data_IF_649541187650
#
_entry.id   IF_649541187650
#
_cell.length_a   1.000
_cell.length_b   1.000
_cell.length_c   1.000
_cell.angle_alpha   90.00
_cell.angle_beta   90.00
_cell.angle_gamma   90.00
#
_symmetry.space_group_name_H-M   'P 1'
#
loop_
_entity.id
_entity.type
_entity.pdbx_description
1 polymer ?
#
# COMPACT_ATOMS: atom_id res chain seq x y z
N UNK A 1 -18.67 9.65 -5.33
CA UNK A 1 -16.70 8.77 -4.85
C UNK A 1 -16.04 8.72 -3.64
N UNK A 2 -15.86 8.13 -2.94
CA UNK A 2 -15.16 8.49 -2.04
C UNK A 2 -13.92 9.57 -1.92
N UNK A 3 -13.61 10.41 -1.05
CA UNK A 3 -12.72 10.91 -1.63
C UNK A 3 -11.07 10.62 -0.63
N UNK A 4 -10.06 10.79 -0.55
CA UNK A 4 -8.88 10.69 0.27
C UNK A 4 -9.04 11.72 1.63
N UNK A 5 -8.36 11.38 3.18
CA UNK A 5 -8.70 12.28 3.76
C UNK A 5 -7.21 12.35 4.49
N UNK A 6 -7.22 13.59 5.22
CA UNK A 6 -5.68 13.77 5.76
C UNK A 6 -6.65 14.37 7.15
N UNK A 7 -5.51 14.15 8.40
CA UNK A 7 -5.72 14.89 9.56
C UNK A 7 -6.30 16.56 9.37
N UNK A 8 -6.94 17.36 10.64
CA UNK A 8 -7.41 18.42 10.21
C UNK A 8 -6.39 19.40 10.63
N UNK A 9 -5.55 18.66 11.92
CA UNK A 9 -4.06 19.45 12.81
C UNK A 9 -3.38 18.19 12.92
N UNK A 10 -2.04 18.76 13.83
CA UNK A 10 -1.39 18.19 13.97
C UNK A 10 -1.51 17.53 15.44
N UNK A 11 -1.02 16.51 16.23
CA UNK A 11 -1.17 15.97 17.14
C UNK A 11 0.20 15.30 17.64
N UNK A 12 0.76 15.63 18.82
CA UNK A 12 2.00 14.51 19.09
C UNK A 12 1.34 13.36 20.39
N UNK A 13 2.20 12.40 21.18
CA UNK A 13 1.90 11.48 21.65
C UNK A 13 3.54 10.78 22.05
N UNK A 14 3.73 11.49 23.61
CA UNK A 14 5.00 10.96 24.38
C UNK A 14 4.49 9.99 25.11
N UNK A 15 5.99 9.12 25.18
CA UNK A 15 5.72 7.73 25.96
C UNK A 15 7.14 6.84 25.49
N UNK A 16 7.29 5.71 26.74
CA UNK A 16 8.57 5.23 26.14
C UNK A 16 8.69 4.11 25.34
N UNK A 17 9.86 4.10 24.39
CA UNK A 17 10.03 2.75 23.57
C UNK A 17 10.07 1.51 23.88
N UNK A 18 9.01 0.29 23.84
CA UNK A 18 8.79 -0.81 24.11
C UNK A 18 10.45 -1.63 24.47
N UNK A 19 11.30 -2.10 23.32
CA UNK A 19 12.81 -1.91 23.34
C UNK A 19 13.59 -1.35 23.56
N UNK A 20 13.84 -0.19 23.02
CA UNK A 20 14.61 0.75 23.50
C UNK A 20 14.70 2.04 25.02
N UNK A 21 13.40 1.74 25.51
CA UNK A 21 13.29 1.82 26.86
C UNK A 21 13.98 3.89 26.36
N UNK A 22 13.86 4.09 25.62
CA UNK A 22 13.39 5.86 25.22
C UNK A 22 12.78 6.71 25.49
N UNK A 23 12.78 7.87 26.22
CA UNK A 23 11.69 8.67 25.67
C UNK A 23 11.48 9.34 24.84
N UNK A 24 10.53 9.15 23.66
CA UNK A 24 10.12 9.41 22.49
C UNK A 24 8.97 10.25 22.34
N UNK A 25 8.66 10.80 21.30
CA UNK A 25 7.68 11.77 20.70
C UNK A 25 7.51 11.55 19.40
N UNK A 26 6.37 11.04 19.20
CA UNK A 26 5.65 10.76 17.50
C UNK A 26 4.73 11.83 17.58
N UNK A 27 4.80 12.91 16.42
CA UNK A 27 4.12 13.55 15.45
C UNK A 27 3.40 13.70 14.54
N UNK A 28 1.56 13.30 14.82
CA UNK A 28 1.10 12.59 13.00
C UNK A 28 0.86 14.18 12.56
N UNK A 29 1.29 14.41 11.01
CA UNK A 29 0.84 16.12 10.74
C UNK A 29 -0.04 15.75 9.75
N UNK A 30 -0.78 16.59 9.06
CA UNK A 30 -1.38 16.87 7.78
C UNK A 30 -0.80 16.35 6.29
N UNK A 31 -0.98 15.69 5.61
CA UNK A 31 0.12 15.46 4.21
C UNK A 31 -0.95 15.93 2.99
N UNK A 32 -0.30 16.48 1.36
CA UNK A 32 -0.89 16.77 0.49
C UNK A 32 -1.68 15.11 0.09
N UNK A 33 -2.37 15.50 -0.59
CA UNK A 33 -2.96 14.17 -1.45
C UNK A 33 -1.92 13.09 -2.04
N UNK A 34 -2.53 11.86 -2.28
CA UNK A 34 -1.10 11.01 -2.85
C UNK A 34 -0.10 10.59 -2.15
N UNK A 35 -0.14 11.07 -1.04
CA UNK A 35 1.10 11.23 -0.08
C UNK A 35 1.45 9.69 0.57
N UNK A 36 0.63 9.11 1.20
CA UNK A 36 0.44 8.34 1.86
C UNK A 36 0.76 8.58 3.20
N UNK A 37 1.56 7.55 3.81
CA UNK A 37 2.39 7.25 5.06
C UNK A 37 3.48 7.78 4.78
N UNK A 38 4.29 8.91 5.24
CA UNK A 38 5.71 9.44 5.88
C UNK A 38 6.11 9.30 6.67
N UNK A 39 7.58 8.59 7.38
CA UNK A 39 8.24 8.48 8.39
C UNK A 39 9.23 9.31 8.10
N UNK A 40 9.43 10.44 9.70
CA UNK A 40 10.38 11.44 9.06
C UNK A 40 11.20 11.01 10.17
N UNK A 41 12.06 10.98 10.45
CA UNK A 41 13.40 11.04 11.73
C UNK A 41 13.80 12.25 11.98
N UNK A 42 13.52 13.02 13.11
CA UNK A 42 13.61 14.62 13.14
C UNK A 42 15.04 14.53 13.94
N UNK A 43 15.45 13.48 14.84
CA UNK A 43 16.82 13.93 15.24
C UNK A 43 17.95 13.45 14.60
N UNK A 44 17.94 12.69 12.98
CA UNK A 44 18.88 12.61 12.83
C UNK A 44 19.05 13.99 11.67
N UNK A 45 20.46 14.16 11.57
CA UNK A 45 21.00 15.11 10.30
C UNK A 45 19.90 15.09 9.14
N UNK A 46 19.60 16.14 8.19
CA UNK A 46 18.72 16.17 7.11
C UNK A 46 17.66 15.70 7.52
N UNK A 47 17.04 15.60 8.57
CA UNK A 47 15.40 14.83 8.88
C UNK A 47 14.84 13.94 7.87
N UNK A 48 15.60 12.80 7.71
CA UNK A 48 15.02 11.53 6.49
C UNK A 48 14.22 11.29 6.56
N UNK A 49 13.56 10.98 5.70
CA UNK A 49 11.85 10.24 5.28
C UNK A 49 11.80 9.00 4.43
N UNK A 50 11.13 8.10 5.13
CA UNK A 50 10.80 7.03 4.59
C UNK A 50 9.44 6.92 4.13
N UNK A 51 9.49 6.00 3.37
CA UNK A 51 7.90 5.57 3.19
C UNK A 51 7.02 4.53 3.28
N UNK A 52 6.56 4.47 4.29
CA UNK A 52 5.45 4.12 4.71
C UNK A 52 5.07 2.38 4.29
N UNK A 53 5.64 1.76 3.34
CA UNK A 53 5.31 1.01 2.45
C UNK A 53 5.81 -0.78 3.15
N UNK A 54 5.77 -2.01 2.47
CA UNK A 54 6.07 -2.85 2.94
C UNK A 54 7.61 -3.39 2.76
N UNK A 55 8.29 -2.94 1.00
CA UNK A 55 8.99 -2.62 0.39
C UNK A 55 10.37 -2.65 1.39
N UNK A 56 10.38 -1.69 2.26
CA UNK A 56 10.98 -0.68 3.33
C UNK A 56 11.17 -1.41 4.36
N UNK A 57 10.40 -2.76 4.58
CA UNK A 57 9.99 -3.36 6.21
C UNK A 57 11.61 -3.94 6.16
N UNK A 58 12.89 -4.03 6.99
CA UNK A 58 13.88 -4.59 7.27
C UNK A 58 13.58 -5.49 8.37
N UNK A 59 12.69 -5.89 9.12
CA UNK A 59 13.04 -6.64 10.34
C UNK A 59 11.42 -6.90 10.76
N UNK A 60 10.77 -8.23 11.23
CA UNK A 60 9.75 -8.49 11.68
C UNK A 60 9.54 -9.43 12.38
N UNK A 61 10.59 -9.65 13.37
CA UNK A 61 10.84 -10.48 14.49
C UNK A 61 10.06 -10.09 15.63
N UNK A 62 9.96 -8.62 16.46
CA UNK A 62 9.38 -8.23 17.43
C UNK A 62 8.25 -6.94 17.35
N UNK A 63 8.07 -6.91 16.09
CA UNK A 63 7.32 -5.54 15.59
C UNK A 63 7.77 -5.86 13.97
N UNK A 64 7.06 -4.33 13.53
CA UNK A 64 7.57 -3.65 12.12
C UNK A 64 8.50 -2.78 12.21
N UNK A 65 9.91 -3.21 11.48
CA UNK A 65 10.87 -2.27 11.46
C UNK A 65 10.79 -1.31 10.05
N UNK A 66 10.87 -0.71 9.82
CA UNK A 66 11.06 0.05 8.35
C UNK A 66 12.17 0.65 8.86
N UNK A 67 13.19 0.59 7.47
CA UNK A 67 15.12 0.87 6.79
C UNK A 67 15.29 1.47 5.78
N UNK A 68 16.19 2.07 5.82
CA UNK A 68 16.77 2.50 4.49
C UNK A 68 18.32 3.45 4.75
N UNK A 69 19.45 2.50 4.61
CA UNK A 69 20.57 3.13 4.86
C UNK A 69 20.55 3.40 6.49
N UNK A 70 20.80 4.45 7.25
CA UNK A 70 21.05 4.56 8.40
C UNK A 70 19.58 4.72 9.37
N UNK A 71 18.81 5.05 8.39
CA UNK A 71 17.50 5.35 8.98
C UNK A 71 16.51 4.21 9.59
N UNK A 72 16.50 4.59 11.14
CA UNK A 72 15.31 3.17 11.47
C UNK A 72 14.19 3.48 11.87
N UNK A 73 13.14 2.80 12.03
CA UNK A 73 12.04 3.13 13.07
C UNK A 73 11.27 1.74 13.15
N UNK A 74 10.69 1.34 14.35
CA UNK A 74 10.42 0.11 14.69
C UNK A 74 8.87 0.51 15.61
N UNK A 75 8.08 -0.86 15.90
CA UNK A 75 6.97 -0.69 16.84
C UNK A 75 5.92 0.37 16.20
N UNK A 76 5.75 0.43 14.81
CA UNK A 76 5.09 1.35 13.96
C UNK A 76 3.47 0.74 13.92
N UNK A 77 2.96 -0.55 13.76
CA UNK A 77 2.09 -1.22 13.31
C UNK A 77 0.59 -0.38 15.05
N UNK A 78 1.14 -0.18 15.80
CA UNK A 78 -0.09 0.86 16.79
C UNK A 78 -0.72 1.45 15.78
N UNK A 79 0.68 2.48 15.43
CA UNK A 79 0.14 3.97 15.43
C UNK A 79 -0.17 3.78 13.37
N UNK A 80 0.20 2.69 12.69
CA UNK A 80 -0.50 2.47 11.63
C UNK A 80 -1.91 1.73 11.40
N UNK A 81 -2.35 1.27 12.55
CA UNK A 81 -3.76 0.40 12.48
C UNK A 81 -4.13 1.50 12.59
N UNK A 82 -4.48 2.54 13.50
CA UNK A 82 -5.07 3.62 13.72
C UNK A 82 -5.43 4.56 12.73
N UNK A 83 -4.17 5.15 12.08
CA UNK A 83 -4.36 5.93 10.70
C UNK A 83 -5.35 5.04 9.66
N UNK A 84 -4.97 3.66 9.03
CA UNK A 84 -5.54 2.80 8.87
C UNK A 84 -7.27 2.45 8.71
N UNK A 85 -7.50 2.17 9.82
CA UNK A 85 -8.96 2.23 10.72
C UNK A 85 -9.38 3.34 10.86
N UNK A 86 -8.91 4.00 10.94
CA UNK A 86 -10.07 5.98 11.02
C UNK A 86 -10.42 6.44 9.37
N UNK A 87 -9.14 5.31 8.20
CA UNK A 87 -9.58 5.83 7.10
C UNK A 87 -8.84 7.12 6.50
N UNK A 88 -7.59 7.56 7.58
CA UNK A 88 -6.61 8.46 6.72
C UNK A 88 -5.85 8.12 6.11
N UNK A 89 -5.53 8.93 4.84
CA UNK A 89 -5.10 8.12 3.44
C UNK A 89 -3.45 8.74 3.42
N UNK A 90 -3.42 10.27 4.09
CA UNK A 90 -1.86 10.98 3.60
C UNK A 90 -1.91 11.70 5.21
N UNK A 91 -0.55 10.98 5.27
CA UNK A 91 -0.20 11.78 6.78
C UNK A 91 1.66 11.70 6.57
N UNK A 92 2.27 12.85 6.87
CA UNK A 92 3.39 12.80 7.81
C UNK A 92 3.78 12.43 8.72
N UNK A 93 4.65 11.28 9.80
CA UNK A 93 4.68 10.85 10.83
C UNK A 93 6.46 11.47 10.80
N UNK A 94 6.66 12.38 12.02
CA UNK A 94 7.45 12.84 13.17
C UNK A 94 7.96 12.25 13.80
N UNK A 95 9.42 11.88 13.85
CA UNK A 95 9.67 10.35 15.11
C UNK A 95 10.94 11.22 15.39
N UNK A 96 11.17 11.42 16.70
CA UNK A 96 12.39 11.81 17.53
C UNK A 96 13.59 11.01 18.25
N UNK A 97 13.69 9.52 17.14
CA UNK A 97 13.70 8.71 17.75
C UNK A 97 13.79 6.72 16.83
N UNK A 98 14.60 6.27 17.21
CA UNK A 98 14.49 5.20 16.61
C UNK A 98 13.43 3.74 16.47
N UNK A 99 12.11 4.47 17.30
CA UNK A 99 11.05 3.36 17.60
C UNK A 99 9.63 4.64 18.03
N UNK A 100 8.42 4.28 17.73
CA UNK A 100 7.06 4.73 18.45
C UNK A 100 7.21 4.13 19.88
N UNK A 101 6.69 5.39 20.58
CA UNK A 101 6.24 5.17 22.11
C UNK A 101 5.20 4.40 22.17
N UNK A 102 5.19 2.80 23.33
CA UNK A 102 4.63 1.66 23.32
C UNK A 102 3.08 2.29 23.74
N UNK A 103 3.42 3.53 24.10
CA UNK A 103 1.85 4.04 25.12
C UNK A 103 1.62 2.99 26.30
N UNK A 104 0.05 2.60 25.78
CA UNK A 104 -0.65 1.70 26.85
C UNK A 104 -0.75 0.20 26.15
N UNK A 105 0.41 -0.30 24.72
CA UNK A 105 0.49 -1.18 24.51
C UNK A 105 -0.61 -1.66 23.46
N UNK A 106 -1.62 -0.60 22.96
CA UNK A 106 -2.73 -0.79 22.09
C UNK A 106 -2.80 0.71 21.15
N UNK A 107 -3.36 0.55 20.22
CA UNK A 107 -3.59 1.82 19.49
C UNK A 107 -4.56 2.75 19.73
N UNK A 108 -5.38 2.53 21.20
CA UNK A 108 -6.45 3.60 21.55
C UNK A 108 -6.18 4.65 21.62
N UNK A 109 -4.93 5.05 22.72
CA UNK A 109 -4.60 6.88 22.71
C UNK A 109 -4.05 7.69 21.01
N UNK A 110 -4.02 6.83 19.90
CA UNK A 110 -4.10 7.07 18.44
C UNK A 110 -4.86 7.52 17.98
N UNK A 111 -6.43 6.56 18.41
CA UNK A 111 -7.50 6.69 17.92
C UNK A 111 -8.20 8.26 18.74
N UNK A 112 -7.83 7.81 19.63
CA UNK A 112 -8.55 9.37 20.60
C UNK A 112 -8.36 10.46 19.93
N UNK A 113 -6.57 10.54 19.53
CA UNK A 113 -6.05 11.81 18.97
C UNK A 113 -6.82 11.75 17.91
N UNK A 114 -6.69 11.39 16.94
CA UNK A 114 -8.12 11.34 15.05
C UNK A 114 -8.81 11.84 15.50
N UNK A 115 -9.75 11.11 16.49
CA UNK A 115 -10.93 12.10 16.86
C UNK A 115 -11.31 13.31 17.65
N UNK A 116 -10.52 13.46 18.10
CA UNK A 116 -10.40 14.68 18.58
C UNK A 116 -9.82 15.99 18.02
N UNK A 117 -9.09 15.89 17.26
CA UNK A 117 -8.61 16.43 16.26
C UNK A 117 -9.37 16.66 14.66
N UNK A 118 -10.19 14.86 14.36
CA UNK A 118 -10.86 14.87 13.34
C UNK A 118 -10.16 15.11 11.70
N UNK A 119 -10.77 14.89 10.57
CA UNK A 119 -10.35 14.54 9.65
C UNK A 119 -10.98 15.46 8.66
N UNK A 120 -9.74 15.56 7.90
CA UNK A 120 -10.91 16.29 6.21
C UNK A 120 -10.61 15.27 4.84
N UNK A 121 -11.58 15.82 4.37
CA UNK A 121 -11.81 15.55 2.84
C UNK A 121 -10.78 16.09 1.89
N UNK A 122 -10.18 15.35 1.05
CA UNK A 122 -9.25 16.40 0.09
C UNK A 122 -9.49 16.49 -1.06
N UNK A 123 -9.38 16.60 -2.39
CA UNK A 123 -9.94 16.78 -3.59
C UNK A 123 -8.87 15.78 -4.13
N UNK A 124 -9.15 14.55 -4.10
CA UNK A 124 -8.38 13.28 -4.72
C UNK A 124 -9.17 12.41 -4.27
N UNK A 125 -10.06 11.81 -5.16
CA UNK A 125 -10.45 9.98 -5.12
C UNK A 125 -9.93 8.69 -4.44
N UNK A 126 -10.31 8.66 -3.43
CA UNK A 126 -9.74 7.07 -2.99
C UNK A 126 -9.63 6.39 -3.88
N UNK A 127 -8.28 5.86 -3.63
CA UNK A 127 -7.81 4.56 -4.68
C UNK A 127 -8.48 3.01 -4.08
N UNK A 128 -9.23 2.69 -4.16
CA UNK A 128 -9.73 1.10 -3.58
C UNK A 128 -8.78 0.29 -4.35
N UNK A 129 -8.30 -0.49 -3.61
CA UNK A 129 -7.72 -1.98 -4.31
C UNK A 129 -9.37 -2.85 -4.08
N UNK A 130 -9.84 -3.24 -5.19
CA UNK A 130 -11.37 -4.38 -4.51
C UNK A 130 -10.44 -5.57 -5.25
N UNK A 131 -10.52 -6.57 -4.21
CA UNK A 131 -10.03 -8.24 -4.44
C UNK A 131 -11.20 -8.66 -5.48
N UNK A 132 -10.26 -9.17 -6.34
CA UNK A 132 -11.45 -9.80 -7.53
C UNK A 132 -11.35 -11.33 -7.83
N UNK A 133 -9.81 -12.38 -7.04
CA UNK A 133 -9.69 -13.20 -6.88
C UNK A 133 -9.17 -13.68 -5.35
N UNK A 134 -8.97 -15.10 -5.53
CA UNK A 134 -8.16 -15.73 -3.86
C UNK A 134 -6.78 -15.19 -3.76
N UNK A 135 -6.31 -14.72 -3.00
CA UNK A 135 -5.03 -15.12 -2.48
C UNK A 135 -4.41 -15.08 -1.38
N UNK A 136 -3.54 -16.00 -1.62
CA UNK A 136 -2.79 -16.82 -0.54
C UNK A 136 -1.48 -16.68 -0.15
N UNK A 137 -1.13 -16.24 1.09
CA UNK A 137 0.38 -16.69 1.50
C UNK A 137 0.35 -17.60 2.61
N UNK A 138 1.33 -18.14 2.17
CA UNK A 138 1.68 -19.49 3.96
C UNK A 138 3.02 -19.66 3.92
N UNK A 139 3.23 -20.05 5.29
CA UNK A 139 4.31 -20.59 5.72
C UNK A 139 4.40 -21.90 6.49
N UNK A 140 5.25 -22.27 5.49
CA UNK A 140 5.30 -24.24 5.67
C UNK A 140 5.64 -24.48 7.13
N UNK A 141 6.64 -23.43 7.97
CA UNK A 141 7.55 -23.65 8.83
C UNK A 141 6.52 -23.92 9.61
N UNK A 142 5.98 -22.91 10.25
CA UNK A 142 5.49 -21.91 10.86
C UNK A 142 3.44 -22.59 11.07
N UNK A 143 3.66 -22.88 9.88
CA UNK A 143 1.81 -23.11 9.78
C UNK A 143 1.10 -21.92 9.94
N UNK A 144 1.38 -20.73 9.68
CA UNK A 144 1.41 -19.71 9.60
C UNK A 144 0.51 -19.01 7.57
N UNK A 145 -0.45 -18.58 7.95
CA UNK A 145 -1.59 -18.40 6.45
C UNK A 145 -2.20 -17.21 6.70
N UNK A 146 -2.51 -16.55 5.59
CA UNK A 146 -2.78 -15.53 5.31
C UNK A 146 -3.53 -15.72 4.35
N UNK A 147 -5.35 -15.40 4.29
CA UNK A 147 -5.62 -15.45 2.82
C UNK A 147 -6.98 -14.90 2.42
N UNK A 148 -6.75 -13.95 1.21
CA UNK A 148 -8.07 -12.77 1.00
C UNK A 148 -8.86 -13.27 -0.14
N UNK A 149 -10.06 -12.88 0.06
CA UNK A 149 -11.35 -13.52 -0.71
C UNK A 149 -11.67 -12.33 -1.39
N UNK A 150 -12.49 -12.42 -2.54
CA UNK A 150 -13.49 -11.63 -2.94
C UNK A 150 -14.52 -11.01 -2.01
N UNK A 151 -14.77 -9.75 -1.69
CA UNK A 151 -15.72 -8.91 -0.78
C UNK A 151 -16.09 -7.58 -1.49
N UNK A 152 -17.49 -7.06 -0.97
CA UNK A 152 -17.57 -5.43 -1.54
C UNK A 152 -17.01 -4.70 -0.42
N UNK A 153 -17.21 -5.18 0.65
CA UNK A 153 -16.28 -4.51 2.01
C UNK A 153 -15.25 -5.55 2.72
N UNK A 154 -15.16 -4.33 3.43
CA UNK A 154 -13.33 -4.93 4.35
C UNK A 154 -14.01 -5.74 5.95
N UNK A 155 -13.49 -7.13 5.77
CA UNK A 155 -13.55 -7.76 6.93
C UNK A 155 -12.60 -8.18 7.12
N UNK A 156 -12.12 -9.07 8.43
CA UNK A 156 -10.89 -9.63 9.06
C UNK A 156 -11.45 -10.44 10.05
N UNK A 157 -10.74 -11.75 10.17
CA UNK A 157 -10.79 -12.87 10.84
C UNK A 157 -9.26 -13.36 11.42
N UNK A 158 -8.98 -13.29 12.30
CA UNK A 158 -7.56 -14.29 12.72
C UNK A 158 -8.20 -15.72 13.58
N UNK A 159 -7.37 -16.69 13.89
CA UNK A 159 -7.38 -17.37 14.68
C UNK A 159 -5.93 -18.34 15.08
N UNK A 160 -5.47 -17.83 16.46
CA UNK A 160 -4.40 -17.15 16.98
C UNK A 160 -4.72 -18.98 17.37
N UNK A 161 -3.11 -19.76 17.60
CA UNK A 161 -2.80 -21.08 18.95
C UNK A 161 -1.45 -20.44 19.24
N UNK A 162 -1.67 -20.72 20.49
CA UNK A 162 -0.67 -19.87 21.54
C UNK A 162 0.03 -21.24 21.62
N UNK A 163 0.05 -22.45 21.29
CA UNK A 163 0.73 -23.60 22.30
C UNK A 163 1.05 -23.54 23.68
N UNK A 164 -0.09 -23.42 24.10
CA UNK A 164 -0.25 -23.10 26.11
C UNK A 164 -1.49 -23.55 26.16
N UNK A 165 -1.63 -24.59 27.75
CA UNK A 165 -2.14 -25.38 28.16
C UNK A 165 -3.23 -24.10 28.64
N UNK A 166 -3.04 -23.25 29.06
CA UNK A 166 -3.34 -22.06 29.88
C UNK A 166 -4.60 -21.21 28.96
N UNK A 167 -3.64 -20.36 27.83
CA UNK A 167 -4.56 -19.80 26.59
C UNK A 167 -4.39 -20.64 25.33
N UNK A 168 -5.29 -21.57 25.21
CA UNK A 168 -6.37 -21.82 24.14
C UNK A 168 -5.97 -21.20 23.04
N UNK A 169 -6.46 -22.08 21.30
CA UNK A 169 -6.87 -21.03 20.60
C UNK A 169 -7.51 -20.18 20.40
N UNK A 170 -7.90 -19.12 20.02
CA UNK A 170 -8.85 -18.11 20.48
C UNK A 170 -8.66 -17.53 18.83
N UNK A 171 -9.85 -16.74 18.28
CA UNK A 171 -10.41 -16.41 17.49
C UNK A 171 -11.37 -15.06 17.59
N UNK A 172 -10.73 -13.97 16.92
CA UNK A 172 -11.41 -12.49 16.43
C UNK A 172 -11.82 -12.01 15.49
N UNK A 173 -12.78 -11.66 15.27
CA UNK A 173 -13.07 -10.80 14.14
C UNK A 173 -13.47 -9.60 14.19
N UNK A 174 -13.22 -8.91 12.86
CA UNK A 174 -14.10 -7.26 12.56
C UNK A 174 -14.60 -7.32 11.68
N UNK A 175 -15.67 -7.23 11.22
CA UNK A 175 -16.67 -7.36 10.31
C UNK A 175 -16.84 -5.99 9.50
N UNK A 176 -16.32 -4.92 10.02
CA UNK A 176 -15.63 -3.48 9.20
C UNK A 176 -14.97 -2.64 10.14
N UNK A 177 -14.31 -1.85 9.62
CA UNK A 177 -13.75 -0.79 9.84
C UNK A 177 -13.95 0.27 10.79
N UNK A 178 -15.26 0.51 10.49
CA UNK A 178 -15.87 1.31 11.23
C UNK A 178 -16.09 0.86 13.05
N UNK A 179 -15.83 -0.53 13.43
CA UNK A 179 -16.16 -0.75 14.60
C UNK A 179 -14.21 -1.07 15.49
N UNK A 180 -13.87 -0.84 14.91
CA UNK A 180 -12.36 -0.98 15.04
C UNK A 180 -11.68 -0.05 16.28
N UNK A 181 -12.41 1.24 16.61
CA UNK A 181 -12.35 2.00 17.87
C UNK A 181 -13.04 1.38 18.89
N UNK A 182 -14.18 0.83 18.75
CA UNK A 182 -14.70 0.18 19.84
C UNK A 182 -14.46 -1.22 19.73
N UNK A 183 -13.89 -2.26 19.13
CA UNK A 183 -13.95 -3.68 19.34
C UNK A 183 -12.01 -4.13 19.04
N UNK A 184 -11.32 -3.25 18.83
CA UNK A 184 -10.16 -3.67 18.64
C UNK A 184 -8.75 -2.71 19.40
N UNK A 185 -9.20 -1.27 18.83
CA UNK A 185 -8.34 -0.38 19.14
C UNK A 185 -7.69 -0.46 20.54
N UNK A 186 -8.84 -0.91 21.77
CA UNK A 186 -7.92 -1.09 23.26
C UNK A 186 -7.09 -2.61 23.49
N UNK A 187 -7.50 -3.35 22.46
CA UNK A 187 -6.37 -4.44 22.79
C UNK A 187 -5.02 -4.19 22.89
N UNK A 188 -4.56 -4.48 23.95
CA UNK A 188 -3.17 -4.64 24.78
C UNK A 188 -1.98 -5.61 24.04
N UNK A 189 -1.21 -5.48 23.46
CA UNK A 189 0.20 -6.03 23.43
C UNK A 189 0.60 -7.08 24.68
N UNK A 190 0.80 -8.36 24.40
CA UNK A 190 1.29 -9.14 25.40
C UNK A 190 2.49 -10.22 25.17
N UNK A 191 2.96 -10.86 25.98
CA UNK A 191 4.16 -11.39 26.24
C UNK A 191 4.17 -12.99 26.92
N UNK A 192 4.48 -13.83 26.97
CA UNK A 192 4.76 -15.21 27.62
C UNK A 192 5.81 -14.74 28.39
N UNK A 193 5.94 -15.57 29.82
CA UNK A 193 6.85 -15.19 30.54
C UNK A 193 8.09 -15.88 30.50
N UNK A 194 8.01 -17.23 29.87
CA UNK A 194 9.03 -18.08 29.58
C UNK A 194 10.07 -17.10 28.13
N UNK A 195 9.40 -16.07 27.47
CA UNK A 195 9.78 -14.97 26.41
C UNK A 195 10.43 -13.99 26.88
N UNK A 196 10.22 -13.77 28.32
CA UNK A 196 10.59 -12.26 28.67
C UNK A 196 11.99 -12.26 29.23
N UNK A 197 12.67 -13.97 29.33
CA UNK A 197 14.71 -14.12 29.74
C UNK A 197 15.25 -13.73 28.44
N UNK A 198 15.02 -14.02 27.44
CA UNK A 198 15.46 -14.77 26.43
C UNK A 198 15.35 -12.75 25.78
N UNK A 199 14.20 -12.18 26.10
CA UNK A 199 14.56 -10.70 25.32
C UNK A 199 15.08 -9.80 26.20
N UNK A 200 15.11 -10.05 27.92
CA UNK A 200 16.35 -9.12 28.40
C UNK A 200 17.35 -9.49 28.13
N UNK A 201 17.79 -10.85 28.05
CA UNK A 201 19.12 -10.99 27.96
C UNK A 201 19.86 -10.41 26.12
N UNK A 202 18.29 -10.31 25.06
CA UNK A 202 18.85 -9.36 23.96
C UNK A 202 18.66 -8.29 23.83
N UNK A 203 18.93 -7.50 24.98
CA UNK A 203 18.46 -6.16 25.10
C UNK A 203 17.52 -5.14 24.77
N UNK A 204 16.15 -6.32 24.97
CA UNK A 204 15.37 -5.73 24.45
C UNK A 204 14.42 -5.43 25.14
N UNK A 205 12.83 -4.93 25.13
CA UNK A 205 11.64 -4.88 26.43
C UNK A 205 12.14 -3.92 27.61
N UNK A 206 13.42 -2.93 27.25
CA UNK A 206 13.34 -1.98 28.25
C UNK A 206 12.43 -1.03 28.92
N UNK A 207 11.47 -0.86 27.64
CA UNK A 207 9.94 0.07 28.32
C UNK A 207 8.76 -0.43 28.72
N UNK A 208 8.93 -2.10 28.71
CA UNK A 208 8.12 -2.95 29.11
C UNK A 208 7.74 -2.84 30.38
N UNK A 209 6.38 -2.82 30.97
CA UNK A 209 5.60 -3.02 31.95
C UNK A 209 4.44 -3.61 31.98
N UNK A 210 3.68 -3.72 33.29
CA UNK A 210 2.65 -4.00 33.18
C UNK A 210 1.17 -3.16 32.82
N UNK A 211 1.80 -2.00 32.58
CA UNK A 211 0.94 -1.22 32.44
C UNK A 211 0.75 -0.97 30.44
N UNK A 212 1.92 -1.66 30.21
CA UNK A 212 1.69 -1.60 28.61
C UNK A 212 1.75 -3.07 28.03
N UNK A 213 1.66 -4.18 28.55
CA UNK A 213 1.63 -5.69 28.32
C UNK A 213 0.70 -6.18 29.03
N UNK A 214 -0.05 -7.14 28.68
CA UNK A 214 -0.27 -8.37 29.31
C UNK A 214 0.67 -9.42 29.58
N UNK A 215 1.11 -9.89 30.74
CA UNK A 215 1.84 -10.75 30.97
C UNK A 215 1.56 -11.98 30.68
N UNK A 216 1.68 -13.09 30.37
CA UNK A 216 1.31 -14.43 30.40
C UNK A 216 1.96 -15.63 31.14
N UNK A 217 1.60 -15.90 32.36
CA UNK A 217 2.37 -16.92 33.14
C UNK A 217 1.46 -18.18 32.87
N UNK A 218 1.74 -18.92 31.69
CA UNK A 218 1.08 -20.06 31.65
C UNK A 218 1.85 -21.44 31.58
N UNK A 219 3.32 -20.95 31.93
CA UNK A 219 4.36 -22.30 32.17
C UNK A 219 4.89 -22.39 33.74
N UNK A 220 4.26 -23.17 34.46
CA UNK A 220 4.90 -23.63 35.82
C UNK A 220 6.74 -23.50 35.70
N UNK A 221 7.28 -22.45 36.28
CA UNK A 221 8.57 -23.01 36.59
C UNK A 221 9.26 -22.71 38.10
N UNK A 222 10.49 -22.74 38.22
CA UNK A 222 10.73 -22.45 39.84
C UNK A 222 10.62 -21.10 40.60
N UNK A 223 10.23 -21.36 42.10
CA UNK A 223 10.15 -20.00 42.51
C UNK A 223 10.90 -19.04 42.73
N UNK A 224 12.48 -19.31 42.74
CA UNK A 224 13.35 -18.84 42.59
C UNK A 224 13.87 -18.06 41.31
N UNK A 225 13.28 -18.68 40.29
CA UNK A 225 13.14 -17.96 38.67
C UNK A 225 11.99 -17.18 38.72
N UNK A 226 11.14 -17.18 38.83
CA UNK A 226 9.78 -16.38 39.08
C UNK A 226 10.14 -15.03 39.63
N UNK A 227 10.63 -14.85 41.01
CA UNK A 227 11.17 -14.09 41.96
C UNK A 227 12.28 -13.23 41.26
N UNK A 228 13.28 -13.81 40.60
CA UNK A 228 13.84 -13.29 39.74
C UNK A 228 13.65 -12.44 38.82
N UNK A 229 12.71 -12.96 37.58
CA UNK A 229 12.06 -12.07 36.83
C UNK A 229 11.63 -10.76 36.86
N UNK A 230 10.63 -11.26 38.73
CA UNK A 230 9.75 -10.40 39.50
C UNK A 230 10.38 -9.00 39.44
N UNK A 231 11.81 -9.08 40.24
CA UNK A 231 13.07 -8.60 40.78
C UNK A 231 13.71 -7.44 39.38
N UNK A 232 13.59 -8.03 38.16
CA UNK A 232 14.23 -7.57 37.21
C UNK A 232 13.26 -6.54 36.55
N UNK A 233 12.34 -6.89 36.26
CA UNK A 233 10.76 -6.18 35.88
C UNK A 233 10.60 -5.36 36.89
N UNK A 234 10.98 -5.22 38.73
CA UNK A 234 10.35 -4.25 39.33
C UNK A 234 8.85 -4.65 39.21
N UNK A 235 8.51 -5.61 39.42
CA UNK A 235 6.89 -6.10 39.44
C UNK A 235 6.74 -6.75 40.96
N UNK A 236 5.27 -7.03 41.61
CA UNK A 236 5.35 -7.58 42.57
C UNK A 236 5.51 -9.14 42.24
N UNK A 237 6.15 -9.83 43.17
CA UNK A 237 6.67 -11.57 43.50
C UNK A 237 4.95 -12.33 43.67
N UNK A 238 5.24 -13.13 42.38
CA UNK A 238 3.84 -13.66 42.53
C UNK A 238 3.59 -15.77 43.19
N UNK A 239 3.14 -16.05 43.50
CA UNK A 239 3.37 -17.70 43.73
C UNK A 239 3.36 -18.42 42.52
N UNK A 240 4.65 -19.29 42.45
CA UNK A 240 4.87 -20.23 40.88
C UNK A 240 4.00 -21.11 40.70
N UNK A 241 3.14 -21.55 41.84
CA UNK A 241 2.07 -22.28 41.59
C UNK A 241 0.61 -21.60 41.07
N UNK A 242 0.51 -20.79 40.97
CA UNK A 242 -0.85 -19.55 40.22
C UNK A 242 -0.43 -19.46 38.91
N UNK A 243 -0.73 -19.99 37.25
CA UNK A 243 -0.70 -19.72 36.29
C UNK A 243 -1.83 -18.66 36.15
N UNK A 244 -1.45 -17.89 34.90
CA UNK A 244 -2.56 -16.99 34.89
C UNK A 244 -2.29 -15.92 33.96
N UNK A 245 -2.68 -14.15 34.20
CA UNK A 245 -2.02 -13.14 33.21
C UNK A 245 -1.85 -12.20 34.60
N UNK A 246 -0.97 -11.70 34.33
CA UNK A 246 -0.14 -10.97 35.09
C UNK A 246 -0.12 -9.82 34.42
N UNK A 247 -0.92 -8.90 35.52
CA UNK A 247 -1.20 -7.49 34.55
C UNK A 247 -1.93 -6.75 35.80
N UNK A 248 -2.10 -4.99 35.36
CA UNK A 248 -2.41 -4.27 36.79
C UNK A 248 -3.98 -3.83 36.26
N UNK A 249 -4.47 -4.24 35.18
CA UNK A 249 -5.66 -3.62 34.45
C UNK A 249 -6.46 -5.32 34.23
N UNK A 250 -7.48 -5.50 34.33
CA UNK A 250 -8.09 -6.71 33.95
C UNK A 250 -8.53 -6.67 31.88
N UNK A 251 -8.45 -7.62 31.78
CA UNK A 251 -8.62 -8.10 30.44
C UNK A 251 -9.80 -7.48 29.80
N UNK A 252 -9.64 -6.39 28.90
CA UNK A 252 -10.70 -5.51 27.91
C UNK A 252 -11.62 -6.88 27.10
N UNK A 253 -11.22 -7.89 26.63
CA UNK A 253 -11.95 -8.93 26.18
C UNK A 253 -11.45 -10.42 26.32
N UNK A 254 -12.55 -11.50 26.86
CA UNK A 254 -11.45 -12.74 27.51
C UNK A 254 -10.36 -13.30 25.83
N UNK A 255 -10.52 -12.84 24.59
CA UNK A 255 -9.84 -13.23 23.92
C UNK A 255 -9.25 -11.50 23.24
N UNK A 256 -8.62 -10.90 24.08
CA UNK A 256 -8.32 -9.74 24.10
C UNK A 256 -6.33 -9.97 23.38
N UNK A 257 -5.88 -10.53 23.44
CA UNK A 257 -4.38 -11.25 22.71
C UNK A 257 -4.67 -11.88 21.08
N UNK A 258 -5.96 -12.00 21.06
CA UNK A 258 -6.35 -12.09 19.58
C UNK A 258 -6.70 -11.07 18.55
N UNK A 259 -7.55 -10.17 19.44
CA UNK A 259 -8.09 -8.91 18.97
C UNK A 259 -6.84 -7.79 19.10
N UNK A 260 -5.84 -7.97 19.67
CA UNK A 260 -4.25 -7.25 19.46
C UNK A 260 -3.44 -7.87 18.48
N UNK A 261 -3.81 -9.64 18.02
CA UNK A 261 -3.37 -9.90 16.86
C UNK A 261 -4.04 -9.26 15.32
N UNK A 262 -4.96 -8.79 15.32
CA UNK A 262 -6.22 -8.11 14.77
C UNK A 262 -5.46 -6.33 14.50
N UNK A 263 -4.92 -6.30 15.25
CA UNK A 263 -4.43 -4.92 15.05
C UNK A 263 -3.56 -4.62 14.56
N UNK A 264 -2.67 -5.62 15.15
CA UNK A 264 -1.50 -6.31 14.24
C UNK A 264 -1.26 -6.45 12.93
N UNK A 265 -2.27 -6.99 12.31
CA UNK A 265 -2.50 -7.05 10.77
C UNK A 265 -2.88 -5.96 10.23
N UNK A 266 -3.68 -5.11 10.79
CA UNK A 266 -4.51 -3.73 10.32
C UNK A 266 -3.39 -3.21 9.84
N UNK A 267 -1.86 -2.78 11.03
CA UNK A 267 -0.88 -2.17 10.97
C UNK A 267 -0.15 -2.59 10.38
N UNK A 268 0.01 -3.81 10.06
CA UNK A 268 0.91 -4.14 9.24
C UNK A 268 0.24 -4.07 7.43
N UNK A 269 -0.71 -3.82 7.37
CA UNK A 269 -1.87 -3.89 5.75
C UNK A 269 -1.83 -2.25 5.74
N UNK A 270 -1.70 -1.27 6.47
CA UNK A 270 -1.45 -0.13 6.16
C UNK A 270 0.09 0.15 5.03
N UNK A 271 0.57 -0.90 5.23
CA UNK A 271 1.80 -0.51 4.60
C UNK A 271 1.69 -1.28 3.27
N UNK A 272 0.43 -1.55 2.93
CA UNK A 272 0.40 -1.93 1.59
C UNK A 272 0.23 -0.28 0.27
N UNK A 273 -0.34 0.04 1.36
CA UNK A 273 -0.19 1.81 0.84
C UNK A 273 -1.30 2.22 0.16
N UNK A 274 -2.28 0.99 0.01
CA UNK A 274 -3.91 1.34 -1.03
C UNK A 274 -4.87 0.95 0.20
N UNK A 275 -5.91 1.34 0.59
CA UNK A 275 -6.90 0.84 0.93
C UNK A 275 -7.70 -0.25 0.09
N UNK A 276 -8.06 -1.61 0.85
CA UNK A 276 -8.65 -3.20 0.43
C UNK A 276 -9.73 -2.84 0.63
N UNK A 277 -11.11 -3.60 0.08
CA UNK A 277 -11.56 -4.28 -0.07
C UNK A 277 -11.66 -5.43 -0.56
N UNK A 278 -12.29 -6.28 0.70
CA UNK A 278 -11.94 -8.31 0.73
C UNK A 278 -11.84 -8.58 2.19
N UNK A 279 -12.37 -10.00 2.34
CA UNK A 279 -12.42 -10.63 3.24
C UNK A 279 -11.18 -11.59 3.72
N UNK A 280 -10.63 -11.18 4.84
CA UNK A 280 -8.95 -11.82 5.28
C UNK A 280 -9.00 -13.08 6.25
N UNK A 281 -9.03 -13.82 6.34
CA UNK A 281 -8.51 -14.57 6.74
C UNK A 281 -7.25 -15.52 7.42
N UNK A 282 -6.84 -15.11 8.82
CA UNK A 282 -5.43 -15.41 8.51
C UNK A 282 -5.57 -16.49 10.03
N UNK A 283 -4.72 -17.41 10.15
CA UNK A 283 -4.48 -18.76 11.06
C UNK A 283 -2.51 -18.20 11.02
N UNK A 284 -2.31 -18.19 12.51
CA UNK A 284 -1.47 -17.70 13.04
C UNK A 284 -1.06 -16.71 12.49
N UNK A 285 -1.42 -15.38 12.68
CA UNK A 285 -0.40 -14.60 12.08
C UNK A 285 0.59 -13.90 13.12
N UNK A 286 1.31 -13.04 12.44
CA UNK A 286 2.17 -12.56 13.15
C UNK A 286 3.23 -11.47 11.45
N UNK A 287 4.24 -10.50 12.34
CA UNK A 287 4.25 -9.67 11.29
C UNK A 287 5.34 -9.99 10.30
N UNK A 288 6.09 -11.29 10.70
CA UNK A 288 6.64 -11.70 9.27
C UNK A 288 5.38 -12.14 8.49
N UNK A 289 4.80 -12.57 8.45
CA UNK A 289 3.65 -13.60 7.37
C UNK A 289 3.06 -12.12 6.77
N UNK A 290 2.29 -11.29 8.14
CA UNK A 290 1.36 -10.04 7.27
C UNK A 290 2.05 -9.41 6.84
N UNK A 291 3.72 -9.37 6.52
CA UNK A 291 4.77 -8.48 5.54
C UNK A 291 4.65 -8.93 4.29
N UNK A 292 5.06 -10.32 4.40
CA UNK A 292 4.82 -11.28 3.10
C UNK A 292 3.84 -10.92 2.65
N UNK A 293 2.62 -11.59 3.39
CA UNK A 293 1.09 -10.96 2.68
C UNK A 293 1.17 -9.18 1.79
N UNK A 294 1.72 -8.60 2.46
CA UNK A 294 1.44 -6.83 2.66
C UNK A 294 2.63 -6.78 0.95
N UNK A 295 3.55 -7.09 0.78
CA UNK A 295 4.27 -7.46 -0.03
C UNK A 295 3.80 -8.21 -1.45
N UNK A 296 3.34 -9.53 -1.23
CA UNK A 296 2.06 -10.16 -2.31
C UNK A 296 0.99 -8.92 -2.72
N UNK A 297 0.05 -8.19 -2.08
CA UNK A 297 -0.67 -7.50 -2.12
C UNK A 297 0.16 -6.36 -3.13
N UNK A 298 0.99 -5.66 -2.96
CA UNK A 298 1.57 -4.81 -3.38
C UNK A 298 2.33 -4.93 -4.77
N UNK A 299 2.17 -6.24 -4.86
CA UNK A 299 2.73 -6.90 -6.29
C UNK A 299 1.38 -7.17 -7.29
N UNK A 300 0.47 -7.91 -6.66
CA UNK A 300 -0.69 -8.10 -7.51
C UNK A 300 -1.18 -6.60 -7.87
N UNK A 301 -1.17 -5.50 -6.60
CA UNK A 301 -1.66 -4.40 -6.99
C UNK A 301 -0.87 -3.71 -8.22
N UNK A 302 0.35 -3.82 -8.31
CA UNK A 302 1.02 -3.49 -9.57
C UNK A 302 0.82 -4.03 -10.90
N UNK A 303 0.53 -5.40 -10.24
CA UNK A 303 0.06 -5.82 -11.63
C UNK A 303 -1.43 -5.50 -12.55
N UNK A 304 -2.14 -5.27 -11.40
CA UNK A 304 -3.29 -4.53 -11.84
C UNK A 304 -3.16 -3.22 -12.81
N UNK A 305 -2.77 -1.88 -11.94
CA UNK A 305 -2.26 -1.11 -12.71
C UNK A 305 -1.73 -0.76 -13.98
N UNK A 306 -0.94 -1.99 -14.45
CA UNK A 306 -0.71 -2.51 -15.86
C UNK A 306 -1.81 -3.64 -16.51
N UNK A 307 -3.15 -3.52 -15.83
CA UNK A 307 -4.20 -4.16 -16.69
C UNK A 307 -4.53 -3.45 -17.97
N UNK A 308 -4.50 -4.61 -19.21
CA UNK A 308 -5.24 -4.12 -20.25
C UNK A 308 -6.67 -2.90 -19.86
N UNK A 309 -7.07 -1.94 -20.56
CA UNK A 309 -8.08 -1.98 -21.02
C UNK A 309 -9.51 -2.54 -21.34
N UNK A 310 -10.68 -2.69 -20.83
CA UNK A 310 -11.77 -3.54 -21.13
C UNK A 310 -12.38 -2.89 -22.40
N UNK A 311 -11.76 -3.36 -23.46
CA UNK A 311 -12.42 -2.94 -24.84
C UNK A 311 -13.50 -4.28 -25.46
N UNK A 312 -15.02 -3.42 -25.91
CA UNK A 312 -16.08 -4.03 -26.88
C UNK A 312 -15.99 -3.61 -27.65
N UNK A 313 -15.32 -4.32 -28.88
CA UNK A 313 -15.54 -3.58 -30.33
C UNK A 313 -16.53 -3.34 -30.81
N UNK A 314 -17.94 -3.61 -30.13
CA UNK A 314 -19.60 -3.26 -30.73
C UNK A 314 -19.91 -1.98 -29.98
N UNK A 315 -19.40 -1.09 -28.80
CA UNK A 315 -19.52 -0.01 -28.40
C UNK A 315 -19.25 1.01 -29.51
N UNK A 316 -19.93 2.23 -29.10
CA UNK A 316 -19.53 3.53 -30.01
C UNK A 316 -18.00 3.83 -29.46
N UNK A 317 -17.20 4.42 -29.89
CA UNK A 317 -15.87 5.43 -29.50
C UNK A 317 -16.74 6.75 -29.09
N UNK A 318 -15.39 7.20 -28.46
CA UNK A 318 -15.35 8.54 -27.83
C UNK A 318 -15.43 9.24 -29.03
N UNK A 319 -13.75 8.94 -29.79
CA UNK A 319 -13.81 9.82 -31.06
C UNK A 319 -13.60 8.31 -31.87
N UNK A 320 -14.44 8.73 -33.07
CA UNK A 320 -13.93 8.14 -34.51
C UNK A 320 -12.85 8.24 -35.20
N UNK A 321 -12.66 7.94 -36.25
CA UNK A 321 -11.05 8.40 -37.26
C UNK A 321 -11.14 9.84 -37.58
N UNK A 322 -12.35 10.12 -38.11
CA UNK A 322 -13.01 11.36 -38.53
C UNK A 322 -12.20 12.52 -37.55
N UNK A 323 -13.09 12.53 -35.85
CA UNK A 323 -12.63 13.18 -35.26
C UNK A 323 -11.29 13.38 -34.60
N UNK A 324 -10.70 12.28 -34.97
CA UNK A 324 -9.07 12.30 -34.57
C UNK A 324 -8.60 12.80 -35.68
N UNK A 325 -8.91 12.56 -36.91
CA UNK A 325 -8.09 13.95 -38.27
C UNK A 325 -8.35 15.32 -38.10
N UNK A 326 -9.24 15.94 -37.13
CA UNK A 326 -9.42 16.95 -37.14
C UNK A 326 -8.53 17.43 -35.88
N UNK A 327 -8.10 16.37 -35.16
CA UNK A 327 -6.96 17.01 -33.73
C UNK A 327 -5.45 16.96 -33.95
N UNK A 328 -5.72 15.45 -34.80
CA UNK A 328 -4.35 15.30 -35.34
C UNK A 328 -3.56 15.66 -36.95
N UNK A 329 -2.66 16.48 -36.92
CA UNK A 329 -2.32 16.51 -38.11
C UNK A 329 -1.52 15.38 -39.09
N UNK A 330 -1.72 14.36 -38.29
CA UNK A 330 -1.20 12.95 -39.26
C UNK A 330 -1.61 12.59 -40.22
N UNK A 331 -1.46 12.22 -41.06
CA UNK A 331 -2.40 11.48 -42.64
C UNK A 331 -1.74 9.78 -42.81
N UNK A 332 -2.26 9.05 -43.75
CA UNK A 332 -1.54 7.97 -44.19
C UNK A 332 -0.09 8.52 -44.54
N UNK A 333 0.85 7.64 -44.20
CA UNK A 333 0.83 6.23 -43.35
C UNK A 333 0.78 6.64 -42.19
N UNK A 334 1.06 7.20 -41.84
CA UNK A 334 1.71 7.84 -40.03
C UNK A 334 0.49 8.06 -39.08
N UNK A 335 -1.13 8.23 -39.82
CA UNK A 335 -1.85 8.33 -38.67
C UNK A 335 -2.33 6.65 -38.37
N UNK A 336 -1.61 6.46 -36.93
CA UNK A 336 -1.79 5.08 -36.74
C UNK A 336 -2.98 4.77 -35.35
N UNK A 337 -3.65 5.71 -34.64
CA UNK A 337 -4.57 5.27 -33.68
C UNK A 337 -6.15 5.33 -34.99
N UNK A 338 -6.74 4.44 -34.70
CA UNK A 338 -8.00 4.23 -35.25
C UNK A 338 -9.06 5.24 -34.80
N UNK A 339 -9.00 4.88 -33.10
CA UNK A 339 -10.31 5.29 -32.37
C UNK A 339 -10.04 5.21 -31.17
N UNK A 340 -10.55 6.28 -30.29
CA UNK A 340 -10.41 6.60 -28.88
C UNK A 340 -11.77 5.67 -28.06
N UNK A 341 -11.57 5.12 -27.18
CA UNK A 341 -12.72 4.25 -26.33
C UNK A 341 -12.93 4.44 -24.88
N UNK A 342 -11.96 5.18 -23.97
CA UNK A 342 -12.12 6.02 -23.04
C UNK A 342 -11.06 6.91 -23.07
N UNK A 343 -11.64 8.34 -22.41
CA UNK A 343 -11.31 9.49 -22.31
C UNK A 343 -11.34 10.21 -21.21
N UNK A 344 -10.36 10.80 -19.66
CA UNK A 344 -10.08 11.02 -18.95
C UNK A 344 -9.59 12.41 -18.82
N UNK A 345 -9.71 12.90 -17.57
CA UNK A 345 -8.68 14.39 -17.52
C UNK A 345 -6.95 13.83 -17.40
N UNK A 346 -6.81 13.01 -17.42
CA UNK A 346 -5.55 12.23 -17.38
C UNK A 346 -4.80 11.08 -18.04
N UNK A 347 -6.25 10.54 -18.21
CA UNK A 347 -6.02 9.03 -19.17
C UNK A 347 -6.70 8.97 -20.26
N UNK A 348 -6.04 8.12 -21.59
CA UNK A 348 -6.56 7.66 -22.55
C UNK A 348 -6.73 6.49 -23.18
N UNK A 349 -7.95 5.86 -23.91
CA UNK A 349 -7.35 4.62 -24.07
C UNK A 349 -8.04 4.66 -25.88
N UNK A 350 -6.74 4.33 -26.19
CA UNK A 350 -6.76 4.41 -27.60
C UNK A 350 -6.69 2.98 -28.49
N UNK A 351 -7.23 2.84 -29.74
CA UNK A 351 -7.48 1.59 -30.34
C UNK A 351 -6.36 1.28 -31.77
N UNK A 352 -5.62 0.65 -31.91
CA UNK A 352 -5.31 0.55 -33.71
C UNK A 352 -5.59 -1.14 -33.98
N UNK A 353 -6.58 -1.20 -35.09
CA UNK A 353 -6.27 -2.55 -35.81
C UNK A 353 -5.27 -2.42 -36.72
N UNK A 354 -3.93 -3.82 -36.03
CA UNK A 354 -3.16 -4.11 -37.10
C UNK A 354 -3.45 -4.84 -38.45
N UNK A 355 -3.71 -4.12 -39.30
CA UNK A 355 -4.10 -4.95 -40.42
C UNK A 355 -2.73 -5.64 -41.49
N UNK A 356 -2.93 -6.13 -42.59
CA UNK A 356 -2.07 -7.21 -43.48
C UNK A 356 -1.59 -6.19 -44.38
N UNK A 357 -2.57 -5.20 -44.50
CA UNK A 357 -2.59 -3.64 -45.60
C UNK A 357 -1.37 -2.53 -44.96
N UNK A 358 -0.73 -2.65 -43.93
CA UNK A 358 0.04 -1.87 -43.72
C UNK A 358 1.20 -1.83 -44.13
N UNK A 359 1.47 -0.44 -44.94
CA UNK A 359 2.65 -0.24 -45.48
C UNK A 359 4.37 -0.47 -45.34
N UNK A 360 4.06 -0.87 -43.90
CA UNK A 360 5.21 -1.05 -43.27
C UNK A 360 5.87 -2.71 -43.22
N UNK A 361 4.91 -3.49 -43.44
CA UNK A 361 4.80 -4.91 -43.79
C UNK A 361 5.64 -5.40 -45.21
N UNK A 362 5.73 -4.38 -45.88
CA UNK A 362 6.20 -4.23 -47.29
C UNK A 362 7.62 -4.75 -47.24
N UNK A 363 7.87 -4.34 -45.78
CA UNK A 363 9.85 -4.21 -46.09
C UNK A 363 9.97 -5.06 -44.19
N UNK A 364 9.39 -4.89 -43.48
CA UNK A 364 9.53 -5.03 -42.00
C UNK A 364 8.24 -6.27 -41.72
N UNK A 365 8.52 -7.47 -41.86
CA UNK A 365 9.53 -8.15 -42.91
C UNK A 365 8.93 -8.97 -44.03
N UNK A 366 8.94 -9.28 -45.52
CA UNK A 366 8.31 -9.38 -46.37
C UNK A 366 8.00 -10.90 -45.74
N UNK A 367 8.74 -11.96 -45.16
CA UNK A 367 8.87 -13.09 -44.83
C UNK A 367 8.29 -13.75 -43.51
N UNK A 368 8.22 -12.37 -43.03
CA UNK A 368 7.85 -12.62 -41.40
C UNK A 368 7.21 -11.00 -40.63
N UNK A 369 6.07 -10.85 -41.05
CA UNK A 369 5.78 -9.47 -40.67
C UNK A 369 5.11 -9.45 -39.40
N UNK A 370 6.14 -8.20 -39.25
CA UNK A 370 6.21 -7.54 -37.59
C UNK A 370 6.12 -6.11 -37.68
N UNK A 371 4.78 -5.56 -36.74
CA UNK A 371 5.10 -4.39 -36.67
C UNK A 371 6.39 -3.90 -35.88
N UNK A 372 7.06 -2.50 -36.63
CA UNK A 372 7.85 -2.08 -35.87
C UNK A 372 7.77 -1.71 -34.86
N UNK A 373 8.35 -1.73 -33.57
CA UNK A 373 8.32 -1.54 -32.30
C UNK A 373 8.09 -0.31 -31.95
N UNK A 374 9.50 0.87 -33.05
CA UNK A 374 9.10 2.23 -32.50
C UNK A 374 7.88 2.69 -33.11
N UNK A 375 6.75 2.24 -33.78
CA UNK A 375 5.64 3.07 -34.29
C UNK A 375 4.58 2.24 -33.27
N UNK A 376 4.88 1.49 -32.20
CA UNK A 376 3.99 1.39 -31.62
C UNK A 376 4.28 2.44 -30.53
N UNK A 377 5.14 2.69 -30.34
CA UNK A 377 5.80 4.04 -29.42
C UNK A 377 5.31 5.52 -30.47
N UNK A 378 5.38 5.49 -31.54
CA UNK A 378 4.77 6.48 -32.50
C UNK A 378 3.10 6.78 -31.85
N UNK A 379 2.44 5.39 -31.70
CA UNK A 379 1.19 5.36 -31.80
C UNK A 379 0.23 5.34 -30.38
N UNK A 380 1.14 5.11 -29.54
CA UNK A 380 1.34 5.55 -27.81
C UNK A 380 1.11 7.54 -28.18
N UNK A 381 2.38 7.79 -28.32
CA UNK A 381 2.25 9.51 -28.14
C UNK A 381 1.14 10.02 -29.01
N UNK A 382 0.71 9.86 -30.36
CA UNK A 382 -0.50 9.88 -30.45
C UNK A 382 -1.48 10.02 -29.57
N UNK A 383 -1.60 9.10 -29.03
CA UNK A 383 -2.97 8.85 -28.53
C UNK A 383 -2.92 10.04 -27.15
N UNK A 384 -1.60 10.13 -26.25
CA UNK A 384 -1.06 11.15 -25.28
C UNK A 384 -1.48 12.26 -26.33
N UNK A 385 -0.99 12.83 -27.61
CA UNK A 385 -1.66 13.93 -28.49
C UNK A 385 -3.44 14.24 -28.23
N UNK A 386 -4.10 13.30 -28.56
CA UNK A 386 -5.26 13.57 -28.48
C UNK A 386 -5.99 13.83 -26.89
N UNK A 387 -5.09 12.91 -25.80
CA UNK A 387 -5.93 13.45 -24.68
C UNK A 387 -5.06 14.93 -24.55
N UNK A 388 -4.32 15.46 -24.24
CA UNK A 388 -3.88 17.04 -24.54
C UNK A 388 -4.51 17.90 -25.68
N UNK A 389 -4.32 17.97 -26.43
CA UNK A 389 -5.40 18.65 -27.60
C UNK A 389 -6.51 18.73 -27.55
N UNK A 390 -7.35 17.76 -26.97
CA UNK A 390 -8.72 18.15 -26.76
C UNK A 390 -9.15 18.73 -25.60
N UNK A 391 -7.99 19.00 -24.55
CA UNK A 391 -8.55 20.76 -23.66
C UNK A 391 -8.30 21.65 -24.32
N UNK A 392 -7.64 21.81 -25.50
CA UNK A 392 -6.92 23.14 -26.02
C UNK A 392 -8.42 23.62 -26.86
N UNK A 393 -7.95 24.86 -26.51
CA UNK A 393 -8.92 25.77 -27.82
C UNK A 393 -8.22 26.03 -28.90
N UNK A 394 -8.96 25.40 -29.94
CA UNK A 394 -8.48 25.47 -31.50
C UNK A 394 -7.45 24.59 -32.14
N UNK A 395 -7.66 23.10 -31.26
CA UNK A 395 -6.60 22.05 -31.19
C UNK A 395 -5.62 21.73 -32.69
N UNK A 396 -6.45 22.08 -33.60
CA UNK A 396 -6.18 22.37 -35.27
C UNK A 396 -4.79 23.00 -34.93
N UNK A 397 -4.65 24.09 -34.54
CA UNK A 397 -3.72 25.04 -34.35
C UNK A 397 -2.42 24.59 -33.61
N UNK A 398 -2.34 23.36 -33.08
CA UNK A 398 -1.35 22.86 -32.07
C UNK A 398 -0.34 21.63 -32.92
N UNK A 399 0.65 21.49 -32.56
CA UNK A 399 1.42 20.53 -33.00
C UNK A 399 2.14 19.84 -31.46
N UNK A 400 2.19 18.73 -31.62
CA UNK A 400 3.23 17.99 -31.09
C UNK A 400 4.36 16.97 -31.29
N UNK A 401 5.41 18.15 -30.60
CA UNK A 401 6.79 17.12 -30.62
C UNK A 401 7.33 16.10 -29.58
N UNK A 402 7.61 14.67 -29.63
CA UNK A 402 8.62 14.42 -28.85
C UNK A 402 9.80 15.02 -28.22
N UNK A 403 9.98 15.25 -27.15
CA UNK A 403 11.61 16.06 -26.65
C UNK A 403 11.86 14.85 -26.36
N UNK A 404 11.89 13.72 -25.45
CA UNK A 404 12.11 12.51 -24.62
C UNK A 404 11.50 11.30 -24.45
N UNK A 405 12.18 10.39 -24.94
CA UNK A 405 11.49 8.99 -24.79
C UNK A 405 12.83 8.25 -23.48
N UNK A 406 11.64 7.35 -22.35
CA UNK A 406 12.51 6.95 -21.24
C UNK A 406 12.07 5.60 -21.17
N UNK A 407 12.68 4.61 -20.45
CA UNK A 407 12.05 3.43 -19.80
C UNK A 407 11.37 2.60 -21.03
N UNK A 408 11.62 2.73 -22.38
CA UNK A 408 11.20 1.67 -23.44
C UNK A 408 11.36 0.29 -23.55
N UNK A 409 9.92 -0.62 -23.25
CA UNK A 409 10.53 -2.21 -23.62
C UNK A 409 9.77 -2.36 -23.97
N UNK A 410 9.84 -3.53 -25.21
CA UNK A 410 9.50 -4.19 -25.97
C UNK A 410 9.50 -5.96 -25.67
N UNK A 411 7.80 -6.35 -25.36
CA UNK A 411 8.30 -7.36 -25.20
C UNK A 411 7.66 -8.49 -25.33
N UNK A 412 6.60 -8.52 -26.53
CA UNK A 412 6.18 -9.17 -27.54
C UNK A 412 6.25 -8.70 -29.14
N UNK A 413 6.14 -9.52 -29.93
CA UNK A 413 6.50 -9.30 -31.40
C UNK A 413 4.57 -8.56 -31.55
N UNK A 414 4.04 -7.69 -32.34
CA UNK A 414 3.06 -7.60 -32.97
C UNK A 414 2.47 -7.95 -34.40
N UNK A 415 1.58 -8.22 -34.57
CA UNK A 415 1.49 -9.06 -35.80
C UNK A 415 0.36 -8.77 -36.36
N UNK A 416 -0.23 -8.42 -37.96
CA UNK A 416 -0.50 -8.72 -38.73
C UNK A 416 -2.18 -9.67 -38.35
N UNK A 417 -3.34 -8.89 -37.57
CA UNK A 417 -4.59 -9.68 -36.74
C UNK A 417 -4.49 -9.01 -35.42
N UNK A 418 -3.36 -8.21 -34.80
CA UNK A 418 -3.70 -7.56 -33.37
C UNK A 418 -4.54 -6.67 -33.26
N UNK A 419 -4.81 -6.44 -32.40
CA UNK A 419 -5.63 -5.17 -31.61
C UNK A 419 -4.95 -4.55 -30.84
N UNK A 420 -4.31 -3.19 -31.09
CA UNK A 420 -3.40 -2.95 -29.90
C UNK A 420 -4.52 -1.76 -29.29
N UNK A 421 -4.08 -2.04 -27.90
CA UNK A 421 -5.08 -0.73 -27.05
C UNK A 421 -3.98 -0.07 -26.53
N UNK A 422 -3.47 0.89 -26.74
CA UNK A 422 -2.77 2.01 -25.83
C UNK A 422 -3.56 2.42 -24.91
N UNK A 423 -2.96 2.26 -23.48
CA UNK A 423 -3.28 3.02 -22.03
C UNK A 423 -2.32 3.96 -21.83
N UNK A 424 -2.36 4.92 -22.28
CA UNK A 424 -1.87 6.63 -21.91
C UNK A 424 -2.23 7.54 -20.66
N UNK A 425 -1.31 7.48 -19.78
CA UNK A 425 -1.64 8.59 -18.34
C UNK A 425 -0.39 9.58 -18.53
N UNK A 426 -1.23 10.95 -17.69
CA UNK A 426 -0.44 12.00 -17.76
C UNK A 426 0.39 11.69 -16.49
N UNK A 427 1.25 12.10 -16.13
CA UNK A 427 2.10 11.81 -14.99
C UNK A 427 2.40 13.25 -14.06
N UNK A 428 2.13 14.63 -14.50
CA UNK A 428 2.08 15.27 -13.80
C UNK A 428 1.04 16.54 -14.94
N UNK A 429 0.28 17.44 -14.45
CA UNK A 429 -0.82 18.30 -15.25
C UNK A 429 0.48 19.00 -16.37
N UNK A 430 -0.09 19.61 -17.26
CA UNK A 430 0.59 20.53 -18.24
C UNK A 430 1.15 22.07 -17.85
N UNK A 431 2.39 22.15 -18.27
CA UNK A 431 3.10 23.15 -17.82
C UNK A 431 4.15 23.66 -18.76
N UNK A 432 3.79 24.68 -19.16
CA UNK A 432 5.11 25.59 -20.25
C UNK A 432 5.03 24.92 -21.52
N UNK A 433 3.52 23.89 -21.88
CA UNK A 433 3.28 23.75 -23.13
C UNK A 433 4.55 22.23 -23.06
N UNK A 434 4.79 21.72 -21.77
CA UNK A 434 5.38 20.46 -21.63
C UNK A 434 4.04 19.10 -21.38
N UNK A 435 4.35 18.12 -21.59
CA UNK A 435 3.45 17.00 -21.36
C UNK A 435 4.70 16.19 -21.10
N UNK A 436 4.28 15.20 -19.84
CA UNK A 436 4.99 13.89 -19.33
C UNK A 436 3.90 13.06 -19.12
N UNK A 437 4.26 11.86 -20.25
CA UNK A 437 3.19 10.92 -19.75
C UNK A 437 3.70 8.92 -20.05
N UNK A 438 2.97 8.19 -19.74
CA UNK A 438 3.15 7.20 -19.48
C UNK A 438 2.51 6.44 -20.26
N UNK A 439 3.03 5.15 -20.70
CA UNK A 439 2.01 4.62 -21.68
C UNK A 439 2.42 2.67 -21.88
N UNK A 440 1.82 2.37 -21.90
CA UNK A 440 1.75 1.20 -22.39
C UNK A 440 0.16 0.51 -23.38
N UNK A 441 0.72 -0.85 -24.46
CA UNK A 441 0.43 -1.19 -25.58
C UNK A 441 0.25 -2.86 -24.81
N UNK A 442 -0.95 -2.94 -25.34
CA UNK A 442 -1.65 -4.02 -25.09
C UNK A 442 -1.96 -5.21 -26.10
N UNK A 443 -2.13 -6.17 -26.30
CA UNK A 443 -2.89 -6.85 -27.48
C UNK A 443 -3.53 -8.39 -26.46
N UNK A 444 -4.90 -7.97 -26.39
CA UNK A 444 -5.11 -8.94 -25.39
C UNK A 444 -5.35 -8.48 -24.07
N UNK A 445 -5.22 -9.44 -22.91
CA UNK A 445 -4.33 -9.03 -21.79
C UNK A 445 -3.11 -8.78 -21.71
N UNK A 446 -2.01 -9.06 -22.61
CA UNK A 446 -0.69 -8.91 -22.72
C UNK A 446 -0.43 -7.55 -23.04
N UNK A 447 1.06 -6.97 -22.27
CA UNK A 447 1.31 -5.39 -22.39
C UNK A 447 2.65 -6.01 -23.03
N UNK A 448 2.46 -5.51 -24.53
CA UNK A 448 3.78 -5.58 -25.60
C UNK A 448 4.34 -4.51 -25.68
N UNK A 449 4.68 -3.55 -25.45
CA UNK A 449 5.35 -2.63 -25.14
C UNK A 449 5.01 -1.40 -24.09
N UNK A 450 5.80 -0.84 -23.45
CA UNK A 450 6.02 0.68 -22.62
C UNK A 450 6.46 1.58 -22.56
N UNK A 451 6.46 2.53 -22.40
CA UNK A 451 7.40 3.46 -22.45
C UNK A 451 6.95 4.96 -21.82
N UNK A 452 7.52 5.72 -21.20
CA UNK A 452 7.68 6.95 -20.52
C UNK A 452 8.13 8.23 -21.49
N UNK A 453 7.31 9.29 -21.96
CA UNK A 453 7.64 9.93 -23.00
C UNK A 453 7.29 11.53 -22.68
N UNK A 454 8.39 12.17 -22.86
CA UNK A 454 7.93 13.79 -22.79
C UNK A 454 7.69 14.68 -24.54
N UNK A 455 6.78 15.49 -24.60
CA UNK A 455 6.43 15.62 -25.35
C UNK A 455 5.95 17.54 -25.60
N UNK A 456 6.40 18.42 -26.21
CA UNK A 456 6.36 19.96 -26.52
C UNK A 456 4.84 20.11 -26.82
N UNK A 457 4.61 21.08 -26.75
CA UNK A 457 2.98 21.26 -27.41
C UNK A 457 3.15 22.44 -28.05
N UNK A 458 2.97 22.84 -29.52
CA UNK A 458 3.15 24.28 -29.17
C UNK A 458 2.19 24.58 -30.83
N UNK A 459 1.77 25.86 -30.49
CA UNK A 459 0.91 26.88 -31.49
C UNK A 459 1.94 26.97 -32.35
N UNK A 460 0.98 26.68 -33.36
CA UNK A 460 1.41 27.05 -34.78
C UNK A 460 1.56 28.42 -35.69
N UNK A 461 2.21 29.15 -36.11
CA UNK A 461 1.57 30.76 -36.23
C UNK A 461 0.48 30.90 -37.27
#
# INVERSE_FOLDING_TARGET
>A
MSKQKTLKGSFSLCGKGLHTGLSLTVTFNPAPENTGYKIQRIDLEGMPTIQAIAENVIDTQRGTVLGKGDLRVSTIEHGMAALYAMGIDNCLIQVNGPEFPILDGSASMYVQKIEEIGCEEQNAPKDWYVIRHKIEVKDEETGSCITILPDEEFSLTAMCSFNSKFINSQFATLDSMDKFANEIARARTFVFVRDIEPLLKANLIKGGDLDNAIVIYEQQTTQERLDTLADMLKVERRDATELGYIQHKPLEWENECTRHKLLDIIGDMALIGKPIKGRIIATRPGHTINNKFARQMRREIRKHEIQAPIYDPNEAPIMDNIRIRELLPHRYPMQLVDKVVSLGATSIVGVKNVTANEPFFTGHFPQEPVMPCVLQIEAMAQCGGLLVLNTLEEPERWSTYFMKIDDVKFRQKVVPGDTLLFKVDLLAPLRHGISSMKGYVFVGDHVVSEATFTAQIVKNK
#
